data_IF_819937836894
#
_entry.id   IF_819937836894
#
_cell.length_a   1.000
_cell.length_b   1.000
_cell.length_c   1.000
_cell.angle_alpha   90.00
_cell.angle_beta   90.00
_cell.angle_gamma   90.00
#
_symmetry.space_group_name_H-M   'P 1'
#
loop_
_entity.id
_entity.type
_entity.pdbx_description
1 polymer ?
#
# COMPACT_ATOMS: atom_id res chain seq x y z
N UNK A 1 -20.80 -13.88 31.30
CA UNK A 1 -21.33 -12.74 30.24
C UNK A 1 -20.92 -11.72 31.16
N UNK A 2 -19.92 -10.63 30.96
CA UNK A 2 -19.45 -9.71 31.72
C UNK A 2 -20.20 -8.24 30.62
N UNK A 3 -21.13 -7.64 31.44
CA UNK A 3 -21.91 -6.78 30.80
C UNK A 3 -21.13 -6.01 30.26
N UNK A 4 -20.94 -5.71 28.98
CA UNK A 4 -20.24 -4.46 28.50
C UNK A 4 -20.70 -2.84 28.60
N UNK A 5 -19.94 -2.55 29.19
CA UNK A 5 -20.44 -0.64 29.80
C UNK A 5 -20.03 -0.01 28.21
N UNK A 6 -21.16 -0.24 27.61
CA UNK A 6 -21.59 1.07 26.85
C UNK A 6 -21.53 2.49 27.17
N UNK A 7 -20.81 3.16 27.06
CA UNK A 7 -20.24 4.28 27.21
C UNK A 7 -18.68 5.05 27.67
N UNK A 8 -17.79 4.43 27.11
CA UNK A 8 -16.71 4.97 27.60
C UNK A 8 -16.75 6.87 26.91
N UNK A 9 -16.80 7.39 27.89
CA UNK A 9 -16.73 9.03 27.32
C UNK A 9 -14.86 9.24 26.73
N UNK A 10 -15.39 9.72 25.28
CA UNK A 10 -13.90 9.54 24.59
C UNK A 10 -13.41 10.68 25.53
N UNK A 11 -12.37 10.24 25.79
CA UNK A 11 -11.03 10.27 26.30
C UNK A 11 -10.26 11.23 25.49
N UNK A 12 -9.99 12.30 25.38
CA UNK A 12 -8.79 12.92 24.20
C UNK A 12 -7.52 12.71 24.61
N UNK A 13 -7.39 12.28 26.09
CA UNK A 13 -6.15 11.77 26.99
C UNK A 13 -5.86 10.42 26.28
N UNK A 14 -6.89 9.33 25.83
CA UNK A 14 -6.31 8.41 25.59
C UNK A 14 -5.74 8.49 23.86
N UNK A 15 -5.62 9.91 23.07
CA UNK A 15 -4.96 9.72 21.92
C UNK A 15 -3.67 10.09 21.86
N UNK A 16 -3.09 8.54 21.01
CA UNK A 16 -1.76 8.51 20.49
C UNK A 16 -1.35 9.24 19.78
N UNK A 17 -0.34 10.75 20.61
CA UNK A 17 -0.21 11.99 19.77
C UNK A 17 1.05 11.61 19.15
N UNK A 18 1.92 10.43 19.64
CA UNK A 18 2.98 9.98 18.76
C UNK A 18 2.41 9.59 17.12
N UNK A 19 1.82 9.14 16.88
CA UNK A 19 0.92 8.50 15.43
C UNK A 19 0.57 9.86 14.55
N UNK A 20 0.62 10.44 15.51
CA UNK A 20 -0.15 11.72 14.85
C UNK A 20 0.90 12.85 14.53
N UNK A 21 1.81 12.88 15.48
CA UNK A 21 2.86 13.74 14.78
C UNK A 21 3.85 13.28 13.95
N UNK A 22 3.98 11.68 13.95
CA UNK A 22 4.63 11.14 12.73
C UNK A 22 4.08 11.58 11.73
N UNK A 23 2.79 11.28 11.63
CA UNK A 23 1.84 11.42 10.38
C UNK A 23 2.21 12.54 9.84
N UNK A 24 1.88 13.76 10.79
CA UNK A 24 1.91 15.27 10.21
C UNK A 24 3.82 15.51 9.90
N UNK A 25 4.62 15.05 10.30
CA UNK A 25 6.20 15.08 10.19
C UNK A 25 6.16 14.77 8.39
N UNK A 26 5.95 13.48 7.62
CA UNK A 26 6.04 12.57 6.79
C UNK A 26 5.06 13.33 6.18
N UNK A 27 3.73 14.13 6.37
CA UNK A 27 2.62 14.80 5.38
C UNK A 27 3.32 16.29 4.98
N UNK A 28 4.20 17.18 5.94
CA UNK A 28 4.65 18.09 5.61
C UNK A 28 5.95 17.88 4.82
N UNK A 29 6.88 16.89 4.97
CA UNK A 29 8.10 17.00 4.59
C UNK A 29 7.34 16.14 2.92
N UNK A 30 6.34 15.57 2.80
CA UNK A 30 6.16 15.07 1.55
C UNK A 30 5.44 15.72 0.79
N UNK A 31 4.84 17.32 1.31
CA UNK A 31 4.39 18.32 0.55
C UNK A 31 6.05 19.53 -0.09
N UNK A 32 6.79 19.38 0.47
CA UNK A 32 7.83 19.96 0.17
C UNK A 32 8.60 19.32 -0.96
N UNK A 33 8.73 17.81 -0.85
CA UNK A 33 9.16 16.80 -1.51
C UNK A 33 8.00 16.82 -3.00
N UNK A 34 6.91 16.86 -3.07
CA UNK A 34 6.25 16.81 -4.45
C UNK A 34 6.38 17.99 -4.82
N UNK A 35 6.11 19.37 -3.67
CA UNK A 35 6.13 20.75 -4.07
C UNK A 35 7.89 20.84 -5.61
N UNK A 36 8.83 20.44 -4.62
CA UNK A 36 10.38 20.13 -5.28
C UNK A 36 10.38 19.43 -6.40
N UNK A 37 9.64 18.33 -6.64
CA UNK A 37 9.59 17.45 -7.87
C UNK A 37 8.46 18.18 -9.04
N UNK A 38 7.84 18.80 -8.82
CA UNK A 38 6.98 19.50 -9.43
C UNK A 38 6.95 21.31 -9.75
N UNK A 39 8.18 21.49 -9.64
CA UNK A 39 8.11 22.74 -10.26
C UNK A 39 7.83 23.20 -11.71
N UNK A 40 8.69 22.18 -12.52
CA UNK A 40 8.45 22.08 -13.96
C UNK A 40 7.70 21.59 -14.52
N UNK A 41 6.76 21.32 -13.77
CA UNK A 41 5.59 20.80 -14.59
C UNK A 41 4.69 21.92 -15.07
N UNK A 42 3.96 21.47 -16.40
CA UNK A 42 3.01 23.00 -16.81
C UNK A 42 1.61 22.74 -16.46
N UNK A 43 1.29 23.31 -15.77
CA UNK A 43 0.03 23.54 -14.66
C UNK A 43 -1.27 23.25 -15.89
N UNK A 44 -1.83 21.74 -15.94
CA UNK A 44 -2.95 21.52 -16.77
C UNK A 44 -4.05 21.39 -16.00
N UNK A 45 -4.64 22.24 -15.01
CA UNK A 45 -5.58 22.43 -14.76
C UNK A 45 -5.12 23.10 -13.59
N UNK A 46 -7.18 23.55 -12.73
CA UNK A 46 -7.12 24.34 -12.11
C UNK A 46 -5.73 24.13 -10.30
N UNK A 47 -6.15 23.49 -10.30
CA UNK A 47 -4.97 23.23 -9.11
C UNK A 47 -3.86 22.34 -9.77
N UNK A 48 -2.85 22.88 -8.41
CA UNK A 48 -1.14 22.18 -9.11
C UNK A 48 -1.35 21.02 -8.27
N UNK A 49 -0.42 20.26 -8.00
CA UNK A 49 -0.44 18.65 -7.69
C UNK A 49 0.00 18.99 -6.46
N UNK A 50 1.08 19.84 -6.35
CA UNK A 50 1.28 20.85 -4.62
C UNK A 50 -0.06 20.65 -3.47
N UNK A 51 -0.91 21.63 -4.66
CA UNK A 51 -2.03 22.00 -3.66
C UNK A 51 -3.26 20.75 -3.68
N UNK A 52 -3.36 19.89 -4.42
CA UNK A 52 -4.06 18.89 -4.02
C UNK A 52 -3.28 18.14 -3.13
N UNK A 53 -1.95 17.64 -3.25
CA UNK A 53 -1.34 17.42 -1.43
C UNK A 53 -1.77 18.13 -0.64
N UNK A 54 -1.63 19.21 -0.24
CA UNK A 54 -2.13 19.91 0.60
C UNK A 54 -3.61 19.64 1.12
N UNK A 55 -4.54 19.86 -0.40
CA UNK A 55 -5.83 19.51 0.14
C UNK A 55 -5.97 17.94 1.03
N UNK A 56 -5.60 17.08 0.77
CA UNK A 56 -4.90 15.32 0.59
C UNK A 56 -4.90 15.39 2.74
N UNK A 57 -3.94 16.53 2.39
CA UNK A 57 -3.68 16.43 4.08
C UNK A 57 -4.74 16.73 4.99
N UNK A 58 -5.04 17.86 4.67
CA UNK A 58 -6.89 19.06 5.24
C UNK A 58 -7.07 17.77 5.44
N UNK A 59 -8.00 17.32 4.29
CA UNK A 59 -9.46 16.10 4.17
C UNK A 59 -8.41 15.11 5.20
N UNK A 60 -7.64 14.66 4.87
CA UNK A 60 -6.81 13.59 5.65
C UNK A 60 -7.03 13.76 7.35
N UNK A 61 -7.14 14.96 7.65
CA UNK A 61 -6.43 15.31 9.29
C UNK A 61 -8.22 15.48 9.87
N UNK A 62 -9.07 16.03 8.77
CA UNK A 62 -10.40 16.41 9.39
C UNK A 62 -10.67 14.89 9.45
N UNK A 63 -10.36 14.16 8.30
CA UNK A 63 -11.28 12.80 8.46
C UNK A 63 -10.45 12.00 9.80
N UNK A 64 -9.49 12.15 10.26
CA UNK A 64 -8.96 11.22 11.42
C UNK A 64 -9.83 11.86 12.65
N UNK A 65 -9.57 13.02 12.53
CA UNK A 65 -10.97 13.54 13.91
C UNK A 65 -12.08 13.05 13.68
N UNK A 66 -13.11 13.03 12.72
CA UNK A 66 -14.12 12.39 12.47
C UNK A 66 -14.05 11.16 12.66
N UNK A 67 -13.24 10.32 13.08
CA UNK A 67 -13.42 8.77 12.95
C UNK A 67 -12.50 8.48 14.56
N UNK A 68 -11.59 9.22 15.13
CA UNK A 68 -11.84 9.67 16.35
C UNK A 68 -12.22 9.61 17.14
N UNK A 69 -13.79 10.38 17.03
CA UNK A 69 -14.84 10.17 17.72
C UNK A 69 -15.78 8.95 17.53
N UNK A 70 -15.55 8.46 16.47
CA UNK A 70 -16.89 6.98 16.11
C UNK A 70 -15.82 5.68 16.88
N UNK A 71 -16.95 5.08 17.40
CA UNK A 71 -16.36 3.79 18.06
C UNK A 71 -16.40 2.82 17.49
N UNK A 72 -14.78 1.81 16.88
CA UNK A 72 -15.01 1.24 16.20
C UNK A 72 -15.46 0.14 15.76
N UNK A 73 -16.11 -0.57 16.95
CA UNK A 73 -16.78 -1.89 17.45
C UNK A 73 -18.21 -1.43 16.45
N UNK A 74 -18.76 -0.10 16.32
CA UNK A 74 -19.73 0.26 15.26
C UNK A 74 -19.43 0.11 13.77
N UNK A 75 -18.02 0.41 13.37
CA UNK A 75 -17.33 0.31 11.96
C UNK A 75 -17.44 -1.04 11.67
N UNK A 76 -16.88 -1.82 12.66
CA UNK A 76 -16.90 -3.13 12.09
C UNK A 76 -18.49 -3.97 12.05
N UNK A 77 -19.42 -3.45 13.00
CA UNK A 77 -20.56 -3.87 12.86
C UNK A 77 -21.45 -3.58 11.11
N UNK A 78 -20.82 -2.59 10.76
CA UNK A 78 -20.97 -2.31 9.41
C UNK A 78 -20.38 -2.32 8.43
N UNK A 79 -18.88 -2.93 8.80
CA UNK A 79 -18.39 -3.68 7.64
C UNK A 79 -18.92 -4.19 6.17
N UNK A 80 -19.99 -5.01 6.27
CA UNK A 80 -20.87 -5.03 5.79
C UNK A 80 -21.08 -4.51 4.31
N UNK A 81 -21.68 -3.28 4.92
CA UNK A 81 -22.08 -1.97 4.35
C UNK A 81 -21.18 -1.57 3.30
N UNK A 82 -20.18 -1.55 3.87
CA UNK A 82 -18.67 -0.48 3.04
C UNK A 82 -18.18 -1.50 2.48
N UNK A 83 -18.10 -2.80 2.74
CA UNK A 83 -17.42 -3.82 1.68
C UNK A 83 -18.26 -4.11 0.65
N UNK A 84 -19.81 -4.56 0.45
CA UNK A 84 -20.31 -3.93 -0.30
C UNK A 84 -20.09 -3.07 -1.71
N UNK A 85 -20.25 -1.67 -0.64
CA UNK A 85 -19.87 -0.02 -1.63
C UNK A 85 -19.01 -0.58 -2.39
N UNK A 86 -17.81 -0.98 -1.45
CA UNK A 86 -16.96 -1.12 -2.21
C UNK A 86 -16.26 -1.81 -3.04
N UNK A 87 -17.05 -3.33 -3.44
CA UNK A 87 -17.07 -3.82 -4.28
C UNK A 87 -17.90 -3.73 -5.63
N UNK A 88 -19.05 -2.81 -4.86
CA UNK A 88 -19.86 -2.30 -6.48
C UNK A 88 -19.19 -1.11 -7.01
N UNK A 89 -18.06 0.03 -6.50
CA UNK A 89 -17.32 0.51 -6.77
C UNK A 89 -16.15 0.47 -8.11
N UNK A 90 -15.76 -0.88 -6.97
CA UNK A 90 -14.44 -1.66 -7.92
C UNK A 90 -15.10 -2.27 -9.28
N UNK A 91 -16.07 -3.16 -9.35
CA UNK A 91 -17.23 -3.31 -10.68
C UNK A 91 -17.32 -2.26 -11.80
N UNK A 92 -17.73 -1.05 -10.96
CA UNK A 92 -18.40 0.29 -11.78
C UNK A 92 -16.82 0.66 -12.45
N UNK A 93 -16.18 1.03 -11.53
CA UNK A 93 -14.88 1.52 -12.52
C UNK A 93 -14.47 0.61 -13.68
N UNK A 94 -14.50 -0.79 -13.79
CA UNK A 94 -13.93 -1.63 -14.35
C UNK A 94 -14.32 -1.97 -15.55
N UNK A 95 -16.11 -1.72 -15.55
CA UNK A 95 -17.02 -2.33 -16.56
C UNK A 95 -17.72 -1.12 -16.94
N UNK A 96 -18.71 0.18 -16.28
CA UNK A 96 -19.18 0.64 -16.55
C UNK A 96 -18.37 1.95 -16.82
N UNK A 97 -17.91 2.81 -16.19
CA UNK A 97 -16.97 4.27 -16.46
C UNK A 97 -15.29 4.30 -16.27
N UNK A 98 -15.04 3.37 -17.13
CA UNK A 98 -13.32 3.47 -17.24
C UNK A 98 -12.58 4.82 -17.78
N UNK A 99 -12.22 5.11 -16.50
CA UNK A 99 -10.98 6.35 -17.43
C UNK A 99 -9.92 5.57 -17.20
N UNK A 100 -9.54 5.75 -18.50
CA UNK A 100 -8.04 5.10 -18.94
C UNK A 100 -6.93 6.38 -18.44
N UNK A 101 -6.25 6.22 -17.47
CA UNK A 101 -5.03 6.58 -17.01
C UNK A 101 -3.64 6.11 -17.22
N UNK A 102 -2.88 6.25 -17.74
CA UNK A 102 -1.28 5.03 -18.05
C UNK A 102 -1.76 3.87 -17.86
N UNK A 103 -2.74 3.08 -19.15
CA UNK A 103 -3.26 2.34 -19.60
C UNK A 103 -3.77 1.59 -18.63
N UNK A 104 -4.12 2.09 -17.69
CA UNK A 104 -4.90 1.23 -16.48
C UNK A 104 -6.52 2.12 -16.57
N UNK A 105 -7.35 1.11 -16.13
CA UNK A 105 -8.53 1.24 -15.97
C UNK A 105 -8.70 1.07 -14.25
N UNK A 106 -8.39 2.51 -13.47
CA UNK A 106 -8.63 2.35 -11.88
C UNK A 106 -9.11 3.44 -11.45
N UNK A 107 -9.04 4.25 -12.35
CA UNK A 107 -9.42 5.54 -11.84
C UNK A 107 -11.21 6.37 -12.05
N UNK A 108 -11.79 6.88 -11.02
CA UNK A 108 -13.07 7.47 -11.56
C UNK A 108 -12.92 9.10 -11.57
N UNK A 109 -13.86 9.84 -12.56
CA UNK A 109 -13.76 11.12 -12.16
C UNK A 109 -14.81 11.85 -11.05
N UNK A 110 -14.42 11.91 -10.27
CA UNK A 110 -15.69 12.91 -8.88
C UNK A 110 -15.80 13.88 -9.65
N UNK A 111 -16.97 14.34 -9.26
CA UNK A 111 -17.23 16.20 -10.07
C UNK A 111 -16.85 16.96 -8.84
N UNK A 112 -16.03 17.63 -8.45
CA UNK A 112 -15.87 18.98 -7.65
C UNK A 112 -14.35 18.14 -6.62
N UNK A 113 -13.72 16.42 -6.88
CA UNK A 113 -13.07 16.14 -6.38
C UNK A 113 -11.97 15.54 -6.75
N UNK A 114 -12.06 15.72 -8.39
CA UNK A 114 -10.64 15.03 -9.25
C UNK A 114 -11.08 13.45 -9.64
N UNK A 115 -9.75 13.28 -9.41
CA UNK A 115 -9.99 11.50 -10.03
C UNK A 115 -9.72 11.05 -8.52
N UNK A 116 -10.39 9.91 -8.32
CA UNK A 116 -10.46 8.82 -7.03
C UNK A 116 -9.87 7.58 -7.59
N UNK A 117 -9.49 6.61 -6.71
CA UNK A 117 -9.39 5.44 -7.19
C UNK A 117 -9.92 4.46 -6.08
N UNK A 118 -11.35 3.59 -6.43
CA UNK A 118 -11.97 2.87 -5.34
C UNK A 118 -10.57 1.62 -4.56
N UNK A 119 -9.69 1.48 -5.48
CA UNK A 119 -8.85 0.44 -4.07
C UNK A 119 -8.34 1.19 -3.26
N UNK A 120 -8.19 1.92 -3.11
CA UNK A 120 -7.61 2.72 -1.79
C UNK A 120 -8.90 2.73 -0.53
N UNK A 121 -10.18 2.68 -0.97
CA UNK A 121 -11.17 3.29 -0.27
C UNK A 121 -11.52 1.26 0.36
N UNK A 122 -11.55 0.13 -0.92
CA UNK A 122 -11.72 -1.16 -0.79
C UNK A 122 -10.33 -1.71 0.15
N UNK A 123 -9.44 -0.85 0.42
CA UNK A 123 -7.86 -1.37 1.22
C UNK A 123 -8.60 -1.15 2.54
N UNK A 124 -9.78 -0.27 2.73
CA UNK A 124 -9.84 -0.25 4.24
C UNK A 124 -11.58 -1.03 4.79
N UNK A 125 -11.93 -0.81 3.82
CA UNK A 125 -12.95 -1.65 3.22
C UNK A 125 -12.56 -3.12 4.11
N UNK A 126 -11.89 -3.87 3.08
CA UNK A 126 -11.72 -5.41 3.26
C UNK A 126 -11.10 -5.56 4.96
N UNK A 127 -10.07 -4.57 5.64
CA UNK A 127 -9.78 -4.72 6.40
C UNK A 127 -11.14 -4.80 7.43
N UNK A 128 -12.11 -4.08 7.78
CA UNK A 128 -13.28 -4.09 8.46
C UNK A 128 -13.81 -5.35 8.06
N UNK A 129 -14.13 -5.76 6.88
CA UNK A 129 -14.73 -6.76 6.50
C UNK A 129 -14.07 -8.11 7.29
N UNK A 130 -12.60 -8.07 7.20
CA UNK A 130 -11.69 -9.52 7.53
C UNK A 130 -11.73 -9.48 9.29
N UNK A 131 -11.60 -8.04 9.91
CA UNK A 131 -11.87 -8.49 11.25
C UNK A 131 -12.94 -8.53 11.81
N UNK A 132 -14.62 -8.49 11.04
CA UNK A 132 -15.59 -9.02 11.29
C UNK A 132 -15.60 -10.20 11.20
N UNK A 133 -14.86 -11.19 10.34
CA UNK A 133 -15.39 -12.40 10.17
C UNK A 133 -14.16 -13.22 11.02
N UNK A 134 -12.84 -12.97 10.69
CA UNK A 134 -12.24 -13.36 11.93
C UNK A 134 -12.54 -13.78 13.57
N UNK A 135 -13.63 -12.57 14.31
CA UNK A 135 -13.86 -12.73 15.35
C UNK A 135 -14.58 -14.28 15.48
N UNK A 136 -15.56 -13.90 14.31
CA UNK A 136 -17.00 -15.03 14.24
C UNK A 136 -15.95 -16.65 13.83
N UNK A 137 -14.89 -16.57 13.25
CA UNK A 137 -14.67 -17.85 13.36
C UNK A 137 -13.28 -17.55 14.28
N UNK A 138 -13.06 -17.27 15.32
CA UNK A 138 -12.15 -17.40 15.92
C UNK A 138 -11.76 -18.71 16.97
N UNK A 139 -12.70 -19.22 17.30
CA UNK A 139 -12.65 -20.65 18.08
C UNK A 139 -12.37 -21.71 17.09
N UNK A 140 -12.39 -21.63 15.80
CA UNK A 140 -12.81 -22.95 14.48
C UNK A 140 -11.01 -22.11 13.41
N UNK A 141 -10.85 -21.14 14.49
CA UNK A 141 -9.80 -20.34 13.32
C UNK A 141 -8.55 -21.44 12.59
N UNK A 142 -8.27 -22.92 13.07
CA UNK A 142 -7.43 -23.83 12.79
C UNK A 142 -8.01 -24.93 12.27
N UNK A 143 -9.73 -24.69 11.48
CA UNK A 143 -10.21 -25.72 10.69
C UNK A 143 -10.20 -25.35 9.51
N UNK A 144 -9.53 -25.63 8.60
CA UNK A 144 -9.39 -25.44 7.30
C UNK A 144 -10.68 -25.13 6.39
N UNK A 145 -11.68 -25.08 6.40
CA UNK A 145 -13.11 -24.56 6.04
C UNK A 145 -13.30 -23.50 6.31
N UNK A 146 -13.41 -23.00 7.44
CA UNK A 146 -13.07 -21.50 7.83
C UNK A 146 -12.33 -20.75 7.17
N UNK A 147 -11.22 -21.21 7.13
CA UNK A 147 -9.92 -20.22 6.62
C UNK A 147 -10.26 -19.87 4.75
N UNK A 148 -10.62 -21.12 4.49
CA UNK A 148 -11.18 -21.39 2.93
C UNK A 148 -12.18 -19.82 2.90
N UNK A 149 -13.17 -19.85 3.50
CA UNK A 149 -14.18 -19.06 3.69
C UNK A 149 -13.69 -17.69 3.80
N UNK A 150 -13.15 -17.72 5.20
CA UNK A 150 -12.51 -16.13 5.01
C UNK A 150 -11.68 -15.49 3.75
N UNK A 151 -10.70 -16.52 2.80
CA UNK A 151 -9.60 -16.00 2.01
C UNK A 151 -10.89 -16.03 0.93
N UNK A 152 -11.66 -16.63 0.47
CA UNK A 152 -12.97 -17.07 -0.75
C UNK A 152 -13.79 -15.32 -0.50
N UNK A 153 -14.22 -15.04 0.62
CA UNK A 153 -14.82 -13.73 0.74
C UNK A 153 -13.65 -12.83 0.75
N UNK A 154 -13.11 -12.84 1.27
CA UNK A 154 -11.73 -11.40 1.37
C UNK A 154 -10.90 -11.30 -0.15
N UNK A 155 -10.52 -12.66 -0.41
CA UNK A 155 -10.07 -12.55 -1.87
C UNK A 155 -10.88 -12.45 -3.36
N UNK A 156 -12.29 -12.03 -3.41
CA UNK A 156 -13.00 -11.27 -4.05
C UNK A 156 -12.66 -9.91 -4.44
N UNK A 157 -11.97 -9.31 -3.41
CA UNK A 157 -11.20 -7.67 -3.35
C UNK A 157 -10.00 -7.68 -3.99
N UNK A 158 -9.98 -8.83 -3.20
CA UNK A 158 -8.19 -9.11 -4.37
C UNK A 158 -7.81 -9.43 -5.67
N UNK A 159 -9.04 -10.11 -5.92
CA UNK A 159 -8.92 -10.50 -7.35
C UNK A 159 -9.45 -9.08 -8.58
N UNK A 160 -10.41 -8.79 -8.20
CA UNK A 160 -10.91 -7.45 -8.68
C UNK A 160 -9.87 -6.44 -8.61
N UNK A 161 -9.14 -6.21 -8.04
CA UNK A 161 -8.00 -5.25 -8.08
C UNK A 161 -6.97 -5.77 -8.80
N UNK A 162 -6.60 -6.85 -8.81
CA UNK A 162 -5.88 -7.73 -9.57
C UNK A 162 -5.95 -7.43 -10.77
N UNK A 163 -7.52 -7.73 -11.54
CA UNK A 163 -7.98 -7.75 -12.65
C UNK A 163 -7.40 -5.93 -13.16
N UNK A 164 -7.76 -4.87 -12.16
CA UNK A 164 -7.45 -3.68 -12.64
C UNK A 164 -5.95 -3.03 -12.87
N UNK A 165 -4.86 -4.26 -13.47
CA UNK A 165 -3.85 -4.09 -12.94
C UNK A 165 -2.82 -3.64 -11.83
N UNK A 166 -3.63 -4.00 -10.66
CA UNK A 166 -2.87 -3.23 -9.50
C UNK A 166 -2.73 -4.16 -8.84
N UNK A 167 -1.06 -4.75 -9.29
CA UNK A 167 -0.18 -6.04 -8.36
C UNK A 167 -0.49 -5.04 -7.12
N UNK A 168 -0.05 -4.46 -6.70
CA UNK A 168 0.92 -3.61 -5.41
C UNK A 168 0.29 -3.84 -5.14
N UNK A 169 -1.33 -3.35 -4.29
CA UNK A 169 -2.35 -2.84 -3.82
C UNK A 169 -3.01 -4.40 -3.47
N UNK A 170 -2.76 -5.28 -4.42
CA UNK A 170 -3.23 -6.59 -4.35
C UNK A 170 -2.61 -7.58 -3.13
N UNK A 171 -1.49 -7.51 -3.63
CA UNK A 171 -0.56 -8.14 -2.36
C UNK A 171 -0.27 -7.28 -0.98
N UNK A 172 -0.45 -5.94 -1.24
CA UNK A 172 -0.32 -5.67 0.49
C UNK A 172 -1.37 -6.03 1.08
N UNK A 173 -2.69 -6.08 0.61
CA UNK A 173 -3.99 -6.78 0.87
C UNK A 173 -3.75 -8.10 1.62
N UNK A 174 -3.26 -8.81 0.42
CA UNK A 174 -2.87 -10.34 1.07
C UNK A 174 -1.88 -10.39 2.49
N UNK A 175 -0.85 -9.76 2.00
CA UNK A 175 -0.27 -9.75 3.45
C UNK A 175 -1.05 -9.30 4.70
N UNK A 176 -1.86 -7.93 4.81
CA UNK A 176 -2.77 -7.40 5.60
C UNK A 176 -3.50 -8.87 6.39
N UNK A 177 -4.36 -9.24 5.23
CA UNK A 177 -5.15 -10.48 5.72
C UNK A 177 -4.45 -11.43 6.18
N UNK A 178 -3.51 -12.23 5.89
CA UNK A 178 -2.69 -13.29 6.19
C UNK A 178 -2.14 -12.74 7.78
N UNK A 179 -1.22 -11.31 8.13
CA UNK A 179 -0.54 -10.96 9.54
C UNK A 179 -1.88 -11.18 10.26
N UNK A 180 -2.96 -10.27 10.09
CA UNK A 180 -4.88 -10.44 10.77
C UNK A 180 -5.01 -12.01 10.97
N UNK A 181 -4.66 -12.79 10.41
CA UNK A 181 -4.85 -14.29 10.50
C UNK A 181 -3.60 -14.32 11.61
N UNK A 182 -2.62 -14.33 11.88
CA UNK A 182 -1.39 -14.65 12.77
C UNK A 182 -2.16 -13.97 14.20
N UNK A 183 -2.52 -12.64 14.03
CA UNK A 183 -2.44 -12.09 15.28
C UNK A 183 -3.92 -12.79 15.73
N UNK A 184 -5.05 -13.86 15.43
CA UNK A 184 -5.92 -14.49 15.76
C UNK A 184 -5.44 -15.63 16.52
N UNK A 185 -4.36 -15.60 16.64
CA UNK A 185 -3.01 -17.35 17.33
C UNK A 185 -3.80 -18.42 16.48
N UNK A 186 -3.58 -18.53 14.93
CA UNK A 186 -3.96 -19.37 14.70
C UNK A 186 -2.49 -20.66 15.14
N UNK A 187 -2.60 -21.73 14.39
CA UNK A 187 -1.60 -22.42 15.03
C UNK A 187 -0.21 -22.46 14.77
N UNK A 188 1.04 -22.78 14.86
CA UNK A 188 2.36 -23.04 14.59
C UNK A 188 2.43 -23.42 13.28
N UNK A 189 1.87 -24.78 13.26
CA UNK A 189 1.33 -26.13 12.32
C UNK A 189 0.86 -25.35 10.98
N UNK A 190 0.13 -24.73 11.23
CA UNK A 190 0.04 -23.79 9.74
C UNK A 190 0.65 -22.74 9.21
N UNK A 191 1.05 -22.27 10.19
CA UNK A 191 2.24 -21.47 9.64
C UNK A 191 3.79 -21.53 9.55
N UNK A 192 3.71 -23.05 9.43
CA UNK A 192 4.88 -23.88 8.81
C UNK A 192 4.56 -24.54 7.67
N UNK A 193 3.43 -24.68 7.71
CA UNK A 193 2.92 -25.16 6.59
C UNK A 193 2.17 -24.56 5.01
N UNK A 194 2.39 -23.31 5.76
CA UNK A 194 2.49 -21.41 4.65
C UNK A 194 4.08 -21.55 4.17
N UNK A 195 4.33 -21.17 5.15
CA UNK A 195 5.90 -20.94 4.93
C UNK A 195 6.72 -21.93 3.95
N UNK A 196 6.17 -23.42 4.02
CA UNK A 196 6.49 -24.28 3.46
C UNK A 196 6.11 -24.09 2.06
N UNK A 197 5.17 -24.19 1.75
CA UNK A 197 4.08 -23.86 0.81
C UNK A 197 4.79 -22.63 -0.05
N UNK A 198 4.73 -21.58 1.07
CA UNK A 198 5.63 -20.39 -0.02
C UNK A 198 7.22 -20.54 -0.57
N UNK A 199 7.94 -21.05 0.56
CA UNK A 199 9.76 -22.00 -0.19
C UNK A 199 9.75 -22.76 -1.17
N UNK A 200 8.69 -23.52 -1.33
CA UNK A 200 8.69 -24.60 -2.46
C UNK A 200 8.22 -23.68 -3.72
N UNK A 201 7.49 -22.53 -3.85
CA UNK A 201 6.74 -21.69 -4.98
C UNK A 201 8.35 -20.92 -5.30
N UNK A 202 8.94 -20.39 -4.14
CA UNK A 202 9.91 -20.02 -4.43
C UNK A 202 10.98 -20.03 -5.12
N UNK A 203 11.59 -22.06 -4.44
CA UNK A 203 12.73 -22.42 -4.79
C UNK A 203 12.31 -22.73 -6.86
N UNK A 204 10.53 -23.45 -6.66
CA UNK A 204 10.36 -23.53 -8.09
C UNK A 204 10.49 -22.41 -8.99
N UNK A 205 10.12 -21.08 -8.21
CA UNK A 205 10.52 -19.89 -9.31
C UNK A 205 11.61 -19.31 -9.60
N UNK A 206 12.78 -19.28 -9.01
CA UNK A 206 14.19 -19.35 -8.89
C UNK A 206 14.98 -20.58 -9.90
N UNK A 207 14.43 -21.68 -9.84
CA UNK A 207 14.77 -22.58 -10.41
C UNK A 207 14.17 -21.88 -12.09
N UNK A 208 12.95 -21.67 -12.39
CA UNK A 208 12.71 -21.45 -13.61
C UNK A 208 13.42 -20.13 -14.10
N UNK A 209 14.01 -19.12 -13.54
CA UNK A 209 14.77 -18.17 -14.07
C UNK A 209 15.64 -18.45 -14.32
N UNK A 210 16.81 -19.11 -13.50
CA UNK A 210 17.89 -19.70 -13.40
C UNK A 210 18.04 -20.76 -14.32
N UNK A 211 17.06 -21.80 -15.02
CA UNK A 211 17.39 -22.85 -15.85
C UNK A 211 17.89 -21.98 -17.38
N UNK A 212 18.91 -22.85 -17.79
CA UNK A 212 19.35 -22.59 -18.90
C UNK A 212 18.30 -22.36 -20.16
N UNK A 213 18.34 -21.41 -20.78
CA UNK A 213 17.52 -20.73 -21.97
C UNK A 213 15.89 -20.76 -21.43
N UNK A 214 15.76 -20.86 -20.31
CA UNK A 214 14.63 -20.38 -19.62
C UNK A 214 12.83 -20.99 -20.61
N UNK A 215 13.50 -21.97 -20.64
CA UNK A 215 12.10 -23.01 -20.70
C UNK A 215 11.48 -23.02 -20.44
N UNK A 216 11.15 -22.99 -19.37
CA UNK A 216 10.03 -23.19 -18.45
C UNK A 216 8.80 -22.31 -18.68
N UNK A 217 10.00 -20.52 -17.98
CA UNK A 217 9.31 -19.56 -18.51
C UNK A 217 8.36 -19.70 -19.50
N UNK A 218 9.03 -19.33 -21.08
CA UNK A 218 8.75 -19.50 -22.08
C UNK A 218 7.83 -20.70 -22.37
N UNK A 219 7.52 -22.40 -22.11
CA UNK A 219 6.49 -22.76 -21.71
C UNK A 219 5.02 -22.04 -21.37
N UNK A 220 5.21 -21.26 -20.10
CA UNK A 220 4.33 -20.48 -19.68
C UNK A 220 3.43 -19.57 -20.40
N UNK A 221 4.45 -18.89 -21.19
CA UNK A 221 4.04 -17.88 -22.22
C UNK A 221 3.29 -18.33 -23.32
N UNK A 222 4.35 -19.63 -23.93
CA UNK A 222 2.79 -20.41 -24.89
C UNK A 222 2.01 -20.82 -24.60
N UNK A 223 1.43 -21.12 -23.16
CA UNK A 223 0.29 -21.45 -22.77
C UNK A 223 -0.63 -20.35 -22.17
N UNK A 224 -0.45 -19.12 -22.44
CA UNK A 224 -1.35 -17.69 -21.73
C UNK A 224 -1.52 -17.75 -20.77
N UNK A 225 -0.44 -18.33 -19.59
CA UNK A 225 -0.27 -18.60 -18.39
C UNK A 225 0.56 -17.13 -17.92
N UNK A 226 1.67 -16.95 -18.18
CA UNK A 226 2.05 -15.81 -18.33
C UNK A 226 2.39 -14.75 -19.33
N UNK A 227 2.20 -13.96 -19.18
CA UNK A 227 2.36 -12.28 -19.98
C UNK A 227 3.74 -12.08 -20.43
N UNK A 228 4.40 -12.07 -21.92
CA UNK A 228 5.72 -11.76 -21.61
C UNK A 228 6.25 -10.39 -20.61
N UNK A 229 5.32 -9.32 -21.11
CA UNK A 229 5.75 -8.54 -19.65
C UNK A 229 5.74 -8.75 -18.56
N UNK A 230 5.48 -9.66 -17.74
CA UNK A 230 5.35 -10.42 -16.45
C UNK A 230 6.83 -10.97 -16.29
N UNK A 231 7.13 -11.53 -17.34
CA UNK A 231 8.41 -12.37 -17.74
C UNK A 231 9.75 -11.35 -17.57
N UNK A 232 9.40 -10.52 -18.19
CA UNK A 232 10.55 -9.42 -18.79
C UNK A 232 10.50 -8.63 -17.40
N UNK A 233 9.51 -8.45 -16.54
CA UNK A 233 9.80 -7.54 -15.22
C UNK A 233 10.74 -8.61 -14.14
N UNK A 234 10.24 -9.80 -14.41
CA UNK A 234 11.33 -10.95 -13.52
C UNK A 234 12.31 -11.13 -14.07
N UNK A 235 12.64 -10.97 -15.32
CA UNK A 235 13.97 -11.10 -15.83
C UNK A 235 15.01 -9.72 -15.58
N UNK A 236 14.15 -8.61 -15.85
CA UNK A 236 15.10 -7.62 -15.92
C UNK A 236 15.25 -7.20 -13.88
N UNK A 237 14.56 -7.54 -12.76
CA UNK A 237 15.24 -7.41 -11.85
C UNK A 237 16.54 -8.77 -11.32
N UNK A 238 16.27 -10.12 -12.04
CA UNK A 238 17.62 -10.32 -11.53
C UNK A 238 18.96 -10.40 -13.35
N UNK A 239 18.43 -10.11 -13.96
CA UNK A 239 19.53 -9.78 -15.01
C UNK A 239 19.18 -8.17 -15.48
N UNK A 240 19.60 -7.61 -15.01
CA UNK A 240 19.42 -5.54 -15.19
C UNK A 240 20.11 -5.86 -16.44
N UNK A 241 21.55 -5.84 -16.75
CA UNK A 241 22.13 -6.17 -17.96
C UNK A 241 21.71 -6.11 -19.10
N UNK A 242 20.88 -7.22 -19.37
CA UNK A 242 20.10 -7.55 -20.12
C UNK A 242 18.77 -7.22 -20.64
N UNK A 243 18.73 -6.58 -19.54
CA UNK A 243 16.98 -5.71 -19.92
C UNK A 243 17.02 -4.29 -19.75
N UNK A 244 17.83 -3.34 -20.38
CA UNK A 244 18.38 -1.86 -20.10
C UNK A 244 17.20 -0.78 -20.10
N UNK A 245 16.35 -0.96 -20.89
CA UNK A 245 15.30 -0.05 -21.02
C UNK A 245 14.16 -0.41 -19.71
N UNK A 246 13.74 -1.77 -19.20
CA UNK A 246 13.37 -2.27 -18.51
C UNK A 246 13.75 -1.28 -16.85
N UNK A 247 14.75 -1.35 -16.79
CA UNK A 247 15.81 -1.25 -15.53
C UNK A 247 16.34 0.31 -15.66
N UNK A 248 15.89 0.93 -16.78
CA UNK A 248 16.34 2.26 -16.75
C UNK A 248 15.53 3.51 -15.72
N UNK A 249 14.78 3.25 -15.52
CA UNK A 249 14.27 4.22 -14.31
C UNK A 249 14.73 3.79 -12.41
N UNK A 250 15.23 2.27 -12.75
CA UNK A 250 15.54 2.04 -11.24
C UNK A 250 16.58 2.35 -11.17
N UNK A 251 17.75 1.96 -12.19
CA UNK A 251 19.18 2.80 -12.89
C UNK A 251 19.47 4.06 -11.82
N UNK A 252 18.66 5.32 -12.66
CA UNK A 252 18.67 6.35 -12.86
C UNK A 252 18.19 6.83 -11.18
N UNK A 253 16.81 5.97 -10.75
CA UNK A 253 16.57 6.57 -9.41
C UNK A 253 17.57 5.99 -8.28
N UNK A 254 18.63 5.12 -8.26
CA UNK A 254 19.98 4.56 -7.54
C UNK A 254 20.88 5.27 -7.61
N UNK A 255 20.98 6.11 -9.38
CA UNK A 255 21.92 7.05 -9.18
C UNK A 255 21.59 8.38 -8.69
N UNK A 256 20.53 9.04 -9.03
CA UNK A 256 20.03 10.22 -8.29
C UNK A 256 20.14 10.26 -6.56
N UNK A 257 19.93 9.02 -5.77
CA UNK A 257 19.78 8.66 -4.21
C UNK A 257 21.39 9.10 -4.14
N UNK A 258 22.34 8.16 -4.81
CA UNK A 258 23.74 8.15 -5.00
C UNK A 258 24.33 9.10 -4.63
N UNK A 259 23.84 10.48 -6.33
CA UNK A 259 23.92 11.33 -6.41
C UNK A 259 23.66 12.33 -5.48
N UNK A 260 23.09 11.89 -4.55
CA UNK A 260 22.45 13.11 -3.57
C UNK A 260 23.95 12.96 -2.24
N UNK A 261 24.61 12.07 -1.84
CA UNK A 261 25.25 12.13 -0.85
C UNK A 261 25.42 11.94 0.51
N UNK A 262 26.05 12.62 1.31
CA UNK A 262 25.11 12.84 2.90
C UNK A 262 24.39 13.75 3.42
N UNK A 263 24.68 15.14 2.75
CA UNK A 263 23.30 16.17 3.16
C UNK A 263 22.84 16.68 1.75
N UNK A 264 22.77 15.95 0.78
CA UNK A 264 22.11 16.14 -0.25
C UNK A 264 22.01 17.71 -0.92
N UNK A 265 21.92 17.52 -2.62
CA UNK A 265 22.03 18.76 -3.14
C UNK A 265 21.59 19.63 -2.99
N UNK A 266 20.61 19.98 -1.90
CA UNK A 266 19.12 21.10 -1.46
C UNK A 266 18.58 20.96 -2.09
N UNK A 267 17.29 21.20 -1.26
CA UNK A 267 15.91 21.44 -1.98
C UNK A 267 15.88 22.47 -3.22
N UNK A 268 14.95 22.02 -3.97
CA UNK A 268 14.47 22.54 -5.33
C UNK A 268 16.15 23.24 -6.30
N UNK A 269 16.88 21.86 -5.91
CA UNK A 269 17.67 22.18 -7.37
C UNK A 269 17.49 22.07 -8.55
N UNK A 270 18.01 23.18 -9.35
CA UNK A 270 17.71 23.25 -10.56
C UNK A 270 18.58 22.98 -11.66
N UNK A 271 19.95 22.65 -11.12
CA UNK A 271 20.86 22.42 -11.95
C UNK A 271 20.39 21.01 -13.42
N UNK A 272 20.92 21.06 -13.99
CA UNK A 272 20.54 20.16 -15.37
C UNK A 272 20.89 18.77 -15.07
N UNK A 273 21.78 18.60 -14.22
CA UNK A 273 22.29 16.56 -13.65
C UNK A 273 21.73 16.53 -12.67
N UNK A 274 20.47 17.30 -12.51
CA UNK A 274 18.96 16.65 -11.27
C UNK A 274 18.05 16.37 -12.04
N UNK A 275 18.15 15.09 -11.26
CA UNK A 275 17.30 14.02 -12.07
C UNK A 275 15.85 14.55 -12.39
N UNK A 276 15.34 15.32 -11.92
CA UNK A 276 13.83 16.23 -12.50
C UNK A 276 14.11 17.25 -13.44
N UNK A 277 15.12 17.79 -13.64
CA UNK A 277 15.22 18.58 -14.61
C UNK A 277 16.05 17.75 -15.87
N UNK A 278 16.51 16.70 -15.75
CA UNK A 278 17.04 16.08 -16.89
C UNK A 278 16.18 15.07 -17.47
N UNK A 279 14.72 15.16 -16.88
CA UNK A 279 13.90 14.31 -17.56
C UNK A 279 14.33 12.45 -17.44
N UNK A 280 15.44 12.35 -16.99
CA UNK A 280 15.82 11.17 -16.53
C UNK A 280 14.59 9.76 -16.10
N UNK A 281 13.41 10.24 -14.78
CA UNK A 281 12.25 9.62 -14.56
C UNK A 281 11.59 10.09 -15.12
N UNK A 282 10.58 9.46 -15.27
CA UNK A 282 9.06 9.35 -15.36
C UNK A 282 8.05 9.46 -14.21
N UNK A 283 7.14 10.56 -14.47
CA UNK A 283 6.59 10.37 -13.13
C UNK A 283 7.46 10.33 -11.51
N UNK A 284 7.84 11.37 -11.69
CA UNK A 284 8.93 11.23 -10.35
C UNK A 284 8.36 11.54 -9.55
N UNK A 285 7.16 12.37 -9.16
CA UNK A 285 6.32 13.22 -8.25
C UNK A 285 5.60 12.17 -7.62
N UNK A 286 5.27 10.51 -8.69
CA UNK A 286 4.70 9.49 -8.16
C UNK A 286 5.42 8.31 -7.73
N UNK A 287 5.72 7.78 -8.71
CA UNK A 287 6.33 6.04 -8.23
C UNK A 287 8.15 6.68 -7.93
N UNK A 288 8.62 7.51 -8.26
CA UNK A 288 10.32 7.54 -7.78
C UNK A 288 10.49 8.67 -6.64
N UNK A 289 9.96 9.36 -5.54
CA UNK A 289 10.04 10.62 -5.15
C UNK A 289 10.80 10.65 -4.39
N UNK A 290 11.00 9.21 -3.70
CA UNK A 290 12.42 8.90 -2.82
C UNK A 290 13.46 9.22 -3.65
N UNK A 291 13.77 9.10 -4.58
CA UNK A 291 14.64 9.38 -5.49
C UNK A 291 15.15 11.09 -5.86
N UNK A 292 14.12 11.54 -5.77
CA UNK A 292 14.17 13.44 -5.32
C UNK A 292 14.28 13.64 -3.98
N UNK A 293 13.96 12.76 -3.10
CA UNK A 293 14.34 13.12 -1.34
C UNK A 293 15.81 12.25 -1.40
N UNK A 294 16.40 11.29 -2.06
CA UNK A 294 17.72 11.26 -2.13
C UNK A 294 18.84 12.40 -2.45
N UNK A 295 18.36 12.29 -3.55
CA UNK A 295 19.05 13.62 -4.42
C UNK A 295 19.36 15.13 -3.66
N UNK A 296 17.98 15.46 -3.53
CA UNK A 296 18.04 16.70 -2.59
C UNK A 296 18.35 16.83 -1.24
N UNK A 297 17.92 15.94 -0.22
CA UNK A 297 18.34 15.71 1.43
C UNK A 297 19.38 14.63 1.43
N UNK A 298 19.88 13.83 0.67
CA UNK A 298 20.47 13.46 0.90
C UNK A 298 20.55 11.90 1.63
N UNK A 299 21.56 11.16 2.01
CA UNK A 299 21.45 10.13 2.77
C UNK A 299 21.12 10.66 4.09
N UNK A 300 21.05 11.88 4.79
CA UNK A 300 20.96 12.49 6.21
C UNK A 300 19.24 12.45 5.82
N UNK A 301 18.69 13.57 5.12
CA UNK A 301 17.06 13.32 5.06
C UNK A 301 16.97 11.99 4.55
N UNK A 302 17.26 11.38 3.79
CA UNK A 302 16.40 9.54 3.66
C UNK A 302 16.58 8.88 4.98
N UNK A 303 17.24 8.80 5.64
CA UNK A 303 17.54 7.71 6.61
C UNK A 303 16.52 8.25 7.78
N UNK A 304 16.30 10.32 7.94
CA UNK A 304 15.41 10.28 8.89
C UNK A 304 13.78 10.23 8.40
N UNK A 305 13.53 10.29 7.20
CA UNK A 305 12.36 9.67 6.47
C UNK A 305 12.11 8.71 7.15
N UNK A 306 12.98 7.71 6.48
CA UNK A 306 12.76 6.08 7.20
C UNK A 306 13.02 5.81 8.62
N UNK A 307 13.37 6.70 9.55
CA UNK A 307 13.12 6.30 10.51
C UNK A 307 11.62 6.75 11.21
N UNK A 308 11.19 7.70 10.91
CA UNK A 308 9.48 8.09 11.32
C UNK A 308 8.47 7.48 10.61
N UNK A 309 8.87 6.41 9.10
CA UNK A 309 8.49 5.87 9.14
C UNK A 309 8.57 4.63 10.38
N UNK A 310 9.51 4.28 9.93
CA UNK A 310 10.12 2.67 11.40
C UNK A 310 9.09 3.10 12.93
N UNK A 311 9.33 4.50 13.45
CA UNK A 311 8.77 4.62 14.39
C UNK A 311 7.20 4.68 14.49
N UNK A 312 6.42 5.42 13.42
CA UNK A 312 5.36 5.08 13.31
C UNK A 312 4.55 3.98 12.87
N UNK A 313 5.49 2.83 12.67
CA UNK A 313 5.15 1.45 12.76
C UNK A 313 5.25 0.37 13.87
N UNK A 314 6.37 1.18 14.47
CA UNK A 314 6.35 0.39 16.12
C UNK A 314 5.15 1.77 16.42
N UNK A 315 4.77 2.28 17.17
CA UNK A 315 4.00 3.16 17.64
C UNK A 315 2.69 2.26 17.23
N UNK A 316 2.16 1.92 15.69
CA UNK A 316 0.75 0.94 15.55
C UNK A 316 1.34 -0.14 15.89
N UNK A 317 2.16 -0.76 15.64
CA UNK A 317 2.37 -2.30 16.49
C UNK A 317 1.98 -1.93 17.81
N UNK A 318 2.49 -1.03 19.01
CA UNK A 318 1.97 -0.45 19.74
C UNK A 318 0.57 -0.53 20.70
N UNK A 319 0.14 0.37 19.42
CA UNK A 319 -1.44 0.15 19.97
C UNK A 319 -2.20 -0.90 19.70
N UNK A 320 -1.77 -1.96 18.85
CA UNK A 320 -2.35 -3.02 18.42
C UNK A 320 -1.85 -4.55 19.72
N UNK A 321 -1.02 -4.34 20.08
CA UNK A 321 -0.40 -5.11 21.25
C UNK A 321 -1.36 -4.55 22.63
N UNK A 322 -1.61 -3.46 22.98
CA UNK A 322 -2.26 -2.50 23.96
C UNK A 322 -3.84 -2.55 24.24
N UNK A 323 -4.07 -2.47 23.04
CA UNK A 323 -5.72 -3.01 22.35
C UNK A 323 -6.63 -3.87 23.74
N UNK A 324 -7.77 -3.27 24.13
CA UNK A 324 -8.03 -4.03 25.36
C UNK A 324 -8.79 -5.27 24.73
N UNK A 325 -9.04 -5.75 23.50
CA UNK A 325 -9.76 -6.49 22.75
C UNK A 325 -9.39 -6.98 21.41
N UNK A 326 -9.93 -8.19 21.35
CA UNK A 326 -9.18 -8.77 19.56
C UNK A 326 -9.73 -8.00 18.37
N UNK A 327 -10.89 -6.92 18.88
CA UNK A 327 -11.00 -6.22 17.50
C UNK A 327 -10.42 -5.27 17.69
N UNK A 328 -9.92 -4.20 18.39
CA UNK A 328 -9.40 -3.38 18.30
C UNK A 328 -7.45 -4.16 18.12
N UNK A 329 -6.99 -4.98 18.36
CA UNK A 329 -5.93 -5.95 17.64
C UNK A 329 -5.92 -5.81 16.43
N UNK A 330 -7.20 -6.75 15.90
CA UNK A 330 -7.12 -7.03 14.12
C UNK A 330 -7.14 -5.91 13.82
N UNK A 331 -8.00 -4.93 13.82
CA UNK A 331 -8.06 -3.93 13.00
C UNK A 331 -6.87 -2.84 13.08
N UNK A 332 -6.18 -2.37 14.05
CA UNK A 332 -4.55 -1.75 14.02
C UNK A 332 -3.67 -2.83 13.33
N UNK A 333 -3.88 -4.19 13.69
CA UNK A 333 -2.83 -5.10 12.53
C UNK A 333 -2.77 -4.66 11.49
N UNK A 334 -3.94 -4.92 11.11
CA UNK A 334 -4.42 -4.70 9.58
C UNK A 334 -4.16 -3.56 8.72
N UNK A 335 -4.16 -2.62 9.81
CA UNK A 335 -4.08 -0.86 8.75
C UNK A 335 -3.05 -0.79 8.62
N UNK A 336 -1.57 -1.17 10.38
CA UNK A 336 -0.32 -1.24 10.56
C UNK A 336 0.26 -2.12 9.26
N UNK A 337 -0.08 -2.62 8.50
CA UNK A 337 0.41 -3.82 7.90
C UNK A 337 0.08 -3.03 5.94
N UNK A 338 -0.96 -2.49 6.31
CA UNK A 338 -1.10 -1.79 4.77
C UNK A 338 -0.27 -0.65 4.90
N UNK A 339 0.02 -0.11 5.88
CA UNK A 339 0.89 1.23 6.05
C UNK A 339 2.62 1.06 5.34
#
# INVERSE_FOLDING_TARGET
MRKRKTGQNLHLSNLNFKIIIYALILSIIGIFMVHSATQNEAVTGMITTTQKQILGMVIGLVLMMILTCIDYHKLIKYSIVFYVISMALLIYVKYINPLNISNANRWMHLPGFGTIQPSEFSKVAVVLMAVFVLIRIQKHINNVLYLIGYFALTGITVYLIYVEPDLSTSMIIVFALVAMVFVTGISWKWVGGVLGVVAVFVGALLFCIYEPEQKTLNWFIEKDILQQYQVNRINSYFFPEDYPDQTRQQLNSVMAIGGGQLLGKGLNNSTYESVKNGNFLSEEQCDFIFAVVGEELGFAGSAFIILIYLLLFIEGLRVAGRSPDLEGKLLASGFVTIL
#
